data_IF_474746500115
#
_entry.id   IF_474746500115
#
_cell.length_a   1.000
_cell.length_b   1.000
_cell.length_c   1.000
_cell.angle_alpha   90.00
_cell.angle_beta   90.00
_cell.angle_gamma   90.00
#
_symmetry.space_group_name_H-M   'P 1'
#
loop_
_entity.id
_entity.type
_entity.pdbx_description
1 polymer ?
#
# COMPACT_ATOMS: atom_id res chain seq x y z
N UNK A 1 2.27 5.68 50.49
CA UNK A 1 2.63 6.49 50.29
C UNK A 1 2.47 6.85 48.20
N UNK A 2 2.06 8.15 47.69
CA UNK A 2 1.37 8.53 46.37
C UNK A 2 2.63 8.09 45.21
N UNK A 3 3.29 7.49 45.70
CA UNK A 3 4.78 7.30 45.02
C UNK A 3 5.10 5.72 44.44
N UNK A 4 4.33 4.65 44.42
CA UNK A 4 4.20 3.14 44.46
C UNK A 4 3.49 3.65 42.74
N UNK A 5 2.41 3.95 42.50
CA UNK A 5 1.73 4.00 41.36
C UNK A 5 2.16 4.67 40.17
N UNK A 6 3.40 5.23 40.01
CA UNK A 6 3.93 6.09 38.49
C UNK A 6 4.80 4.81 38.28
N UNK A 7 5.10 4.03 38.69
CA UNK A 7 5.94 2.86 37.92
C UNK A 7 5.20 1.52 37.12
N UNK A 8 4.67 1.25 37.26
CA UNK A 8 3.75 0.57 37.19
C UNK A 8 3.13 0.96 35.58
N UNK A 9 2.46 2.19 35.36
CA UNK A 9 2.24 2.18 34.10
C UNK A 9 3.16 2.21 32.87
N UNK A 10 4.70 2.70 33.01
CA UNK A 10 5.59 2.92 32.57
C UNK A 10 5.52 1.00 31.88
N UNK A 11 5.79 0.35 32.38
CA UNK A 11 5.74 -1.04 32.13
C UNK A 11 4.80 -1.87 31.04
N UNK A 12 3.56 -1.12 31.49
CA UNK A 12 2.24 -1.47 31.00
C UNK A 12 2.69 -1.17 29.91
N UNK A 13 2.79 0.45 29.56
CA UNK A 13 2.64 0.73 27.99
C UNK A 13 3.26 0.09 27.44
N UNK A 14 5.18 -0.01 27.92
CA UNK A 14 5.64 -0.03 26.90
C UNK A 14 5.34 -2.19 26.90
N UNK A 15 4.72 -3.08 27.77
CA UNK A 15 4.38 -4.15 27.06
C UNK A 15 3.12 -4.21 26.36
N UNK A 16 2.15 -3.21 26.30
CA UNK A 16 0.85 -2.88 25.46
C UNK A 16 1.61 -2.99 23.70
N UNK A 17 2.52 -1.77 23.62
CA UNK A 17 3.20 -1.41 22.53
C UNK A 17 3.71 -2.29 22.36
N UNK A 18 5.07 -3.07 22.81
CA UNK A 18 5.54 -4.74 22.37
C UNK A 18 4.38 -5.67 22.24
N UNK A 19 3.22 -5.68 22.23
CA UNK A 19 2.04 -6.84 22.30
C UNK A 19 1.77 -6.37 21.03
N UNK A 20 1.53 -4.56 20.59
CA UNK A 20 1.06 -4.46 19.57
C UNK A 20 2.15 -4.50 18.11
N UNK A 21 3.46 -4.18 18.71
CA UNK A 21 4.73 -4.42 17.57
C UNK A 21 4.43 -5.53 16.98
N UNK A 22 4.61 -6.68 18.16
CA UNK A 22 4.31 -8.04 17.75
C UNK A 22 3.14 -8.56 16.64
N UNK A 23 2.01 -7.17 16.87
CA UNK A 23 0.50 -8.22 16.54
C UNK A 23 0.61 -7.51 14.82
N UNK A 24 1.22 -6.26 14.68
CA UNK A 24 1.41 -5.90 13.73
C UNK A 24 2.66 -6.44 12.71
N UNK A 25 3.76 -6.94 13.29
CA UNK A 25 4.53 -7.86 12.59
C UNK A 25 4.03 -9.23 13.12
N UNK A 26 3.37 -9.81 13.91
CA UNK A 26 3.11 -10.89 13.59
C UNK A 26 1.80 -11.40 12.60
N UNK A 27 0.78 -9.99 11.68
CA UNK A 27 0.36 -10.30 10.71
C UNK A 27 0.65 -9.49 9.66
N UNK A 28 2.24 -9.31 9.32
CA UNK A 28 3.12 -8.77 8.58
C UNK A 28 4.04 -10.32 8.55
N UNK A 29 3.60 -11.32 7.66
CA UNK A 29 3.83 -12.49 6.83
C UNK A 29 4.97 -11.31 6.23
N UNK A 30 6.38 -11.92 6.24
CA UNK A 30 7.42 -11.27 5.06
C UNK A 30 7.20 -10.39 3.82
N UNK A 31 8.06 -9.68 3.31
CA UNK A 31 7.94 -9.08 2.52
C UNK A 31 7.31 -9.63 0.68
N UNK A 32 7.23 -10.65 0.71
CA UNK A 32 6.39 -11.81 0.00
C UNK A 32 4.78 -12.43 0.70
N UNK A 33 4.02 -12.07 1.49
CA UNK A 33 2.91 -12.19 1.50
C UNK A 33 2.30 -13.02 0.37
N UNK A 34 1.22 -13.56 -0.03
CA UNK A 34 0.59 -14.40 -1.11
C UNK A 34 -0.30 -13.40 -1.46
N UNK A 35 -1.13 -12.35 -0.92
CA UNK A 35 -1.62 -11.10 -1.07
C UNK A 35 -0.54 -9.72 -1.57
N UNK A 36 0.40 -9.95 -1.08
CA UNK A 36 1.52 -8.76 -1.19
C UNK A 36 2.35 -9.32 -2.67
N UNK A 37 2.36 -10.79 -2.74
CA UNK A 37 3.23 -10.83 -4.39
C UNK A 37 1.78 -10.94 -5.46
N UNK A 38 0.79 -10.82 -4.92
CA UNK A 38 -0.46 -10.97 -6.05
C UNK A 38 -0.61 -9.49 -6.31
N UNK A 39 -0.63 -8.43 -5.52
CA UNK A 39 -0.96 -6.96 -5.84
C UNK A 39 1.09 -6.69 -6.66
N UNK A 40 1.85 -6.83 -6.01
CA UNK A 40 3.13 -6.49 -6.65
C UNK A 40 3.23 -7.60 -8.16
N UNK A 41 2.37 -8.19 -8.84
CA UNK A 41 2.86 -8.37 -9.58
C UNK A 41 1.29 -8.20 -10.48
N UNK A 42 0.02 -7.63 -10.05
CA UNK A 42 -0.90 -7.22 -10.88
C UNK A 42 -0.93 -5.72 -11.41
N UNK A 43 -1.53 -4.74 -9.79
CA UNK A 43 -1.31 -3.61 -9.97
C UNK A 43 -0.34 -2.55 -9.39
N UNK A 44 0.54 -3.35 -8.22
CA UNK A 44 1.94 -2.12 -7.80
C UNK A 44 2.29 -1.30 -9.48
N UNK A 45 2.78 -2.15 -10.34
CA UNK A 45 3.48 -0.77 -11.28
C UNK A 45 2.72 -0.12 -11.42
N UNK A 46 1.26 0.02 -12.23
CA UNK A 46 0.52 0.80 -12.57
C UNK A 46 0.24 1.90 -11.62
N UNK A 47 -0.29 1.26 -10.25
CA UNK A 47 -0.72 2.13 -9.19
C UNK A 47 1.13 2.98 -9.27
N UNK A 48 1.95 2.64 -9.25
CA UNK A 48 2.97 3.02 -8.60
C UNK A 48 3.36 4.55 -9.86
N UNK A 49 2.92 4.09 -10.98
CA UNK A 49 3.01 4.99 -12.01
C UNK A 49 1.87 6.27 -12.00
N UNK A 50 0.98 6.31 -11.72
CA UNK A 50 -0.18 7.02 -11.25
C UNK A 50 0.17 7.95 -10.02
N UNK A 51 0.68 7.03 -9.40
CA UNK A 51 1.63 7.83 -7.85
C UNK A 51 2.57 8.69 -8.48
N UNK A 52 3.42 8.62 -8.96
CA UNK A 52 4.34 9.52 -9.71
C UNK A 52 3.62 10.58 -10.42
N UNK A 53 3.04 10.31 -11.12
CA UNK A 53 2.39 11.70 -12.13
C UNK A 53 2.04 12.51 -11.24
N UNK A 54 1.02 12.22 -10.12
CA UNK A 54 0.25 13.01 -9.10
C UNK A 54 1.12 13.58 -8.57
N UNK A 55 2.54 13.27 -8.09
CA UNK A 55 3.51 14.04 -7.29
C UNK A 55 4.15 14.85 -8.34
N UNK A 56 4.20 14.85 -9.77
CA UNK A 56 4.92 15.59 -10.61
C UNK A 56 3.85 16.72 -11.04
N UNK A 57 2.44 16.47 -11.39
CA UNK A 57 1.49 17.44 -11.70
C UNK A 57 0.76 18.03 -10.91
N UNK A 58 1.12 17.72 -9.64
CA UNK A 58 0.08 18.32 -8.17
C UNK A 58 -1.78 18.32 -8.53
N UNK A 59 -1.99 17.59 -9.18
CA UNK A 59 -3.53 17.65 -9.86
C UNK A 59 -4.54 18.18 -8.32
N UNK A 60 -5.63 19.13 -8.67
CA UNK A 60 -6.53 19.69 -7.90
C UNK A 60 -7.34 18.08 -7.14
N UNK A 61 -7.47 17.39 -7.83
CA UNK A 61 -8.00 16.27 -7.43
C UNK A 61 -7.33 14.90 -7.68
N UNK A 62 -6.19 14.39 -7.16
CA UNK A 62 -5.51 13.21 -7.57
C UNK A 62 -6.20 12.05 -7.50
N UNK A 63 -7.36 11.92 -6.61
CA UNK A 63 -8.31 10.49 -6.48
C UNK A 63 -8.85 10.44 -8.19
N UNK A 64 -8.95 11.27 -8.55
CA UNK A 64 -10.32 11.76 -10.05
C UNK A 64 -9.07 11.67 -11.01
N UNK A 65 -7.63 11.93 -10.69
CA UNK A 65 -6.76 11.58 -11.43
C UNK A 65 -6.06 10.01 -11.85
N UNK A 66 -6.16 9.48 -10.90
CA UNK A 66 -5.51 8.27 -10.72
C UNK A 66 -6.99 6.75 -11.08
N UNK A 67 -7.86 7.30 -11.10
CA UNK A 67 -9.01 6.78 -11.38
C UNK A 67 -8.94 6.83 -12.98
N UNK A 68 -8.84 8.00 -13.60
CA UNK A 68 -9.06 8.59 -15.38
C UNK A 68 -7.26 7.82 -15.75
N UNK A 69 -6.23 7.70 -15.03
CA UNK A 69 -5.36 7.24 -15.45
C UNK A 69 -4.98 5.59 -15.33
N UNK A 70 -5.75 5.27 -14.43
CA UNK A 70 -6.07 3.39 -14.76
C UNK A 70 -6.94 2.47 -15.53
N UNK A 71 -8.12 3.93 -15.62
CA UNK A 71 -9.17 3.63 -16.73
C UNK A 71 -8.18 3.71 -18.15
N UNK A 72 -7.20 4.54 -18.68
CA UNK A 72 -6.94 4.93 -19.63
C UNK A 72 -5.61 3.76 -20.26
N UNK A 73 -5.05 3.40 -19.11
CA UNK A 73 -3.97 2.58 -18.97
C UNK A 73 -5.30 0.48 -19.41
N UNK A 74 -5.88 0.28 -18.57
CA UNK A 74 -6.54 -0.34 -19.44
C UNK A 74 -7.41 -0.62 -20.59
N UNK A 75 -7.52 1.07 -21.30
CA UNK A 75 -7.92 1.11 -22.92
C UNK A 75 -6.29 0.58 -23.63
N UNK A 76 -5.49 0.97 -22.90
CA UNK A 76 -4.57 0.63 -24.22
C UNK A 76 -3.53 -0.68 -24.05
N UNK A 77 -3.70 -1.26 -22.99
CA UNK A 77 -3.49 -2.87 -22.86
C UNK A 77 -4.55 -3.84 -23.74
N UNK A 78 -5.58 -3.37 -23.96
CA UNK A 78 -6.78 -4.07 -24.61
C UNK A 78 -6.63 -3.64 -26.07
N UNK A 79 -6.23 -2.69 -26.59
CA UNK A 79 -5.25 -1.86 -28.15
C UNK A 79 -4.44 -2.94 -28.65
N UNK A 80 -2.86 -3.01 -27.51
CA UNK A 80 -1.75 -3.66 -27.82
C UNK A 80 -2.19 -5.12 -28.01
N UNK A 81 -2.82 -5.98 -27.13
CA UNK A 81 -3.33 -7.43 -27.34
C UNK A 81 -3.98 -7.55 -28.49
N UNK A 82 -4.87 -6.12 -29.40
CA UNK A 82 -5.37 -6.66 -30.35
C UNK A 82 -4.89 -6.84 -31.50
N UNK A 83 -3.21 -6.05 -31.28
CA UNK A 83 -2.67 -5.69 -32.34
C UNK A 83 -1.88 -6.90 -32.13
N UNK A 84 -1.58 -7.55 -31.43
CA UNK A 84 -0.74 -9.12 -31.40
C UNK A 84 -1.02 -9.94 -32.15
N UNK A 85 -2.61 -10.10 -32.73
CA UNK A 85 -3.12 -11.11 -33.39
C UNK A 85 -3.03 -11.11 -34.80
N UNK A 86 -2.37 -10.09 -35.24
CA UNK A 86 -2.15 -10.46 -37.14
C UNK A 86 -1.05 -11.28 -36.91
N UNK A 87 -0.52 -12.40 -37.10
CA UNK A 87 0.07 -13.36 -37.81
C UNK A 87 -0.41 -14.31 -37.86
#
# INVERSE_FOLDING_TARGET
SPLDSARINDEDDDMERNRFERMVLGRTDMPTSENGIYLARTVAPVLTKALAEVLLRRPADPIGFISDYLQKYHGELAHRSSNGKLK
#
